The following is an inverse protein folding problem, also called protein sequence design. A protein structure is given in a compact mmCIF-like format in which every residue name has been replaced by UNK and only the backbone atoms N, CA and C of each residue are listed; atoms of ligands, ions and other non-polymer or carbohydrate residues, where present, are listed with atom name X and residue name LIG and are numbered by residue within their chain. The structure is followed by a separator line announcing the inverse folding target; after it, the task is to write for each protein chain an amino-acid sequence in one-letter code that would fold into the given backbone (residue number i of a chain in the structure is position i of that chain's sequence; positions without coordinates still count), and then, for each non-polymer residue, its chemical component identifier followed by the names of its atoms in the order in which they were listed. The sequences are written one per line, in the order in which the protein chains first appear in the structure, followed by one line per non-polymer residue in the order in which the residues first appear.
data_IF_471138637951
#
_entry.id   IF_471138637951
#
_cell.length_a   1.000
_cell.length_b   1.000
_cell.length_c   1.000
_cell.angle_alpha   90.00
_cell.angle_beta   90.00
_cell.angle_gamma   90.00
#
_symmetry.space_group_name_H-M   'P 1'
#
loop_
_entity.id
_entity.type
_entity.pdbx_description
1 polymer ?
#
# COMPACT_ATOMS: atom_id res chain seq x y z
N UNK A 1 8.19 -13.59 17.01
CA UNK A 1 9.10 -13.08 16.41
C UNK A 1 9.03 -11.67 16.10
N UNK A 2 9.56 -10.74 15.86
CA UNK A 2 9.30 -9.54 16.02
C UNK A 2 8.74 -8.70 14.48
N UNK A 3 7.38 -8.05 14.06
CA UNK A 3 7.33 -7.72 13.24
C UNK A 3 7.94 -6.04 12.50
N UNK A 4 8.46 -6.56 11.45
CA UNK A 4 8.94 -5.27 10.61
C UNK A 4 8.53 -4.62 9.66
N UNK A 5 7.71 -3.41 9.72
CA UNK A 5 7.40 -2.95 8.35
C UNK A 5 7.49 -1.11 9.06
N UNK A 6 6.88 -0.34 7.71
CA UNK A 6 7.06 0.63 7.61
C UNK A 6 5.62 1.59 8.39
N UNK A 7 6.08 2.55 9.80
CA UNK A 7 5.24 3.03 10.59
C UNK A 7 4.78 4.67 9.76
N UNK A 8 4.15 4.93 10.09
CA UNK A 8 3.68 6.73 9.54
C UNK A 8 3.90 7.55 10.87
N UNK A 9 4.32 8.85 10.92
CA UNK A 9 4.20 9.91 11.79
C UNK A 9 2.58 9.33 12.51
N UNK A 10 2.97 9.67 14.13
CA UNK A 10 1.31 9.56 14.97
C UNK A 10 0.12 10.06 14.18
N UNK A 11 -0.90 8.97 13.74
CA UNK A 11 -2.21 9.89 13.35
C UNK A 11 -2.32 9.62 11.89
N UNK A 12 -1.37 9.15 10.94
CA UNK A 12 -1.22 9.34 9.18
C UNK A 12 -1.61 7.60 9.30
N UNK A 13 -2.55 6.94 8.10
CA UNK A 13 -2.59 5.62 7.86
C UNK A 13 -1.88 5.47 6.44
N UNK A 14 -1.98 4.26 6.05
CA UNK A 14 -1.29 4.15 4.60
C UNK A 14 -1.69 2.50 4.69
N UNK A 15 -2.69 1.92 3.38
CA UNK A 15 -3.73 1.12 3.82
C UNK A 15 -2.09 0.10 3.53
N UNK A 16 -1.41 0.26 2.97
CA UNK A 16 -0.18 -0.58 1.98
C UNK A 16 0.33 -1.24 3.95
N UNK A 17 0.94 -0.24 4.59
CA UNK A 17 1.80 -0.55 5.44
C UNK A 17 0.69 -1.14 6.85
N UNK A 18 -0.88 -0.55 7.08
CA UNK A 18 -1.61 -1.42 7.65
C UNK A 18 -1.91 -2.65 7.44
N UNK A 19 -1.75 -2.95 6.16
CA UNK A 19 -2.31 -4.70 6.19
C UNK A 19 -1.04 -5.42 6.83
N UNK A 20 0.02 -5.10 7.42
CA UNK A 20 1.18 -6.22 8.13
C UNK A 20 0.69 -6.39 9.42
N UNK A 21 0.16 -5.61 10.49
CA UNK A 21 0.03 -6.38 11.64
C UNK A 21 -1.62 -6.65 11.14
N UNK A 22 -2.12 -6.55 10.03
CA UNK A 22 -3.68 -6.80 9.86
C UNK A 22 -3.79 -8.35 9.58
N UNK A 23 -2.88 -8.42 8.42
CA UNK A 23 -2.69 -9.61 7.90
C UNK A 23 -1.73 -10.76 8.10
N UNK A 24 -0.86 -10.52 9.08
CA UNK A 24 0.04 -11.71 9.70
C UNK A 24 -0.63 -12.06 10.97
N UNK A 25 -1.29 -11.77 11.33
CA UNK A 25 -2.22 -11.66 12.83
C UNK A 25 -3.24 -12.60 12.03
N UNK A 26 -3.66 -12.82 10.93
CA UNK A 26 -4.85 -13.28 10.53
C UNK A 26 -4.32 -14.91 9.97
N UNK A 27 -2.63 -14.51 9.24
CA UNK A 27 -2.28 -16.10 8.45
C UNK A 27 -1.37 -16.79 9.80
N UNK A 28 -0.90 -16.19 10.74
CA UNK A 28 0.38 -17.13 11.33
C UNK A 28 -0.29 -16.38 13.04
N UNK A 29 -1.29 -16.67 13.46
CA UNK A 29 -1.29 -16.42 14.95
C UNK A 29 -0.91 -16.72 15.72
N UNK A 30 -0.46 -16.01 17.12
CA UNK A 30 0.72 -15.99 18.23
C UNK A 30 1.88 -16.29 17.63
N UNK A 31 2.24 -16.42 15.80
CA UNK A 31 4.11 -16.73 15.60
C UNK A 31 4.55 -15.05 15.66
N UNK A 32 3.99 -13.91 16.03
CA UNK A 32 4.50 -12.62 16.08
C UNK A 32 4.48 -12.40 17.13
N UNK A 33 5.63 -13.00 18.81
CA UNK A 33 5.48 -12.48 19.69
C UNK A 33 6.03 -11.06 20.13
N UNK A 34 6.13 -10.84 19.42
CA UNK A 34 7.64 -9.49 19.92
C UNK A 34 9.08 -9.59 20.00
N UNK A 35 9.58 -10.89 19.90
CA UNK A 35 10.99 -11.57 20.16
C UNK A 35 11.72 -10.49 19.25
N UNK A 36 12.46 -9.47 19.77
CA UNK A 36 13.40 -8.56 18.90
C UNK A 36 14.65 -9.77 18.61
N UNK A 37 15.03 -10.90 19.01
CA UNK A 37 15.68 -11.80 18.59
C UNK A 37 15.68 -12.80 17.18
N UNK A 38 14.40 -12.99 16.53
CA UNK A 38 14.12 -13.00 15.36
C UNK A 38 13.15 -11.56 14.40
N UNK A 39 13.53 -11.19 13.58
CA UNK A 39 12.69 -10.19 13.00
C UNK A 39 12.49 -10.86 11.74
N UNK A 40 10.80 -10.24 11.14
CA UNK A 40 9.93 -10.97 10.57
C UNK A 40 9.79 -9.49 9.65
N UNK A 41 10.46 -9.59 8.22
CA UNK A 41 10.68 -8.26 7.11
C UNK A 41 9.04 -8.38 6.52
N UNK A 42 8.38 -7.87 6.68
CA UNK A 42 6.67 -7.97 6.14
C UNK A 42 6.47 -7.24 4.82
N UNK A 43 5.25 -6.64 4.19
CA UNK A 43 5.02 -6.50 3.41
C UNK A 43 5.79 -4.86 3.58
N UNK A 44 5.82 -4.44 2.02
CA UNK A 44 6.28 -3.04 1.35
C UNK A 44 7.95 -2.97 0.53
N UNK A 45 8.15 -1.99 0.80
CA UNK A 45 9.33 -1.57 0.37
C UNK A 45 10.65 -1.34 1.14
N UNK A 46 10.65 -2.05 2.03
CA UNK A 46 11.73 -2.68 3.03
C UNK A 46 13.13 -2.88 3.39
N UNK A 47 13.38 -3.69 2.22
CA UNK A 47 14.86 -4.03 1.56
C UNK A 47 15.81 -2.95 0.91
N UNK A 48 16.22 -2.06 1.93
CA UNK A 48 17.74 -1.55 1.48
C UNK A 48 18.61 -1.53 2.77
N UNK A 49 19.64 -0.03 2.67
CA UNK A 49 20.74 -0.32 3.37
C UNK A 49 19.84 0.16 4.89
N UNK A 50 19.29 0.54 4.95
CA UNK A 50 18.53 1.05 6.56
C UNK A 50 17.70 -0.35 7.11
N UNK A 51 17.99 -1.40 6.18
CA UNK A 51 17.25 -2.55 7.17
C UNK A 51 17.75 -3.20 8.14
N UNK A 52 19.34 -3.01 8.27
CA UNK A 52 20.53 -3.71 9.23
C UNK A 52 20.21 -3.17 10.82
N UNK A 53 20.18 -1.56 10.12
CA UNK A 53 19.97 -0.69 11.48
C UNK A 53 18.52 -1.52 12.35
N UNK A 54 17.43 -1.27 11.72
CA UNK A 54 16.10 -1.95 11.93
C UNK A 54 15.65 -3.35 12.18
N UNK A 55 16.75 -3.91 12.13
CA UNK A 55 17.03 -5.69 12.61
C UNK A 55 18.00 -5.82 13.34
N UNK A 56 18.84 -4.46 13.95
CA UNK A 56 20.23 -4.94 14.59
C UNK A 56 20.21 -5.82 16.12
N UNK A 57 18.99 -6.19 16.14
CA UNK A 57 19.39 -7.38 17.69
C UNK A 57 18.30 -8.47 17.17
N UNK A 58 17.91 -8.58 15.83
CA UNK A 58 17.62 -9.91 15.29
C UNK A 58 19.05 -11.04 14.89
N UNK A 59 19.21 -11.84 15.33
CA UNK A 59 20.02 -13.04 15.04
C UNK A 59 19.27 -13.92 13.79
N UNK A 60 18.66 -13.73 13.48
CA UNK A 60 17.34 -14.26 12.09
C UNK A 60 16.65 -13.09 11.42
N UNK A 61 16.81 -12.78 10.36
CA UNK A 61 15.54 -12.39 9.56
C UNK A 61 15.37 -12.83 8.85
N UNK A 62 13.84 -12.64 9.04
CA UNK A 62 12.73 -13.61 8.03
C UNK A 62 12.31 -12.49 6.80
N UNK A 63 12.58 -12.71 5.43
CA UNK A 63 12.35 -11.68 4.51
C UNK A 63 11.11 -12.84 3.34
N UNK A 64 9.90 -12.57 3.78
CA UNK A 64 8.69 -12.68 3.51
C UNK A 64 8.24 -11.72 2.12
N UNK A 65 7.87 -11.83 0.88
CA UNK A 65 7.04 -11.08 -0.32
C UNK A 65 7.13 -9.66 0.10
N UNK A 66 8.31 -9.12 1.08
CA UNK A 66 8.71 -7.83 0.76
C UNK A 66 10.05 -7.57 -0.17
N UNK A 67 9.81 -6.54 -1.26
CA UNK A 67 10.41 -5.70 -2.29
C UNK A 67 11.69 -4.73 -1.76
N UNK A 68 12.90 -4.79 -2.39
CA UNK A 68 13.84 -3.05 -2.53
C UNK A 68 13.20 -1.85 -2.37
N UNK A 69 13.27 -1.05 -2.25
CA UNK A 69 12.98 -0.30 -2.60
C UNK A 69 13.29 1.48 -1.07
N UNK A 70 13.18 2.53 -1.98
CA UNK A 70 13.63 3.48 -1.03
C UNK A 70 15.37 3.54 -0.25
N UNK A 71 16.07 4.07 -0.38
CA UNK A 71 17.62 4.46 0.11
C UNK A 71 18.77 4.41 -0.83
N UNK A 72 20.08 3.93 -0.77
CA UNK A 72 20.72 4.57 -1.44
C UNK A 72 21.08 3.16 -2.02
N UNK A 73 20.79 1.55 -1.74
CA UNK A 73 21.66 0.35 -1.28
C UNK A 73 20.72 -0.71 -0.73
N UNK A 74 20.84 -1.89 -1.10
CA UNK A 74 20.53 -3.13 -0.62
C UNK A 74 21.29 -3.70 0.84
N UNK A 75 21.08 -4.63 1.69
CA UNK A 75 21.86 -5.32 2.45
C UNK A 75 22.58 -6.31 2.22
N UNK A 76 23.87 -6.57 2.45
CA UNK A 76 24.56 -7.77 2.20
C UNK A 76 23.68 -8.70 2.58
N UNK A 77 23.52 -9.94 2.05
CA UNK A 77 22.75 -11.16 2.33
C UNK A 77 23.98 -11.79 2.78
N UNK A 78 23.95 -12.30 4.28
CA UNK A 78 24.50 -13.12 4.94
C UNK A 78 23.36 -14.13 5.85
N UNK A 79 24.23 -15.12 6.89
CA UNK A 79 23.63 -16.14 7.35
C UNK A 79 22.51 -16.18 7.89
N UNK A 80 22.28 -14.87 8.67
CA UNK A 80 21.20 -14.35 9.41
C UNK A 80 19.89 -14.25 8.66
N UNK A 81 20.07 -14.14 7.12
CA UNK A 81 18.64 -14.05 6.34
C UNK A 81 18.62 -15.37 6.05
N UNK A 82 16.80 -15.60 6.70
CA UNK A 82 16.30 -16.59 5.76
C UNK A 82 15.14 -16.13 4.75
N UNK A 83 15.50 -16.15 3.08
CA UNK A 83 14.37 -15.36 2.67
C UNK A 83 13.80 -16.28 1.68
N UNK A 84 12.77 -16.40 2.31
CA UNK A 84 12.02 -16.91 1.38
C UNK A 84 11.28 -17.06 -0.19
N UNK A 85 10.57 -15.52 -0.35
CA UNK A 85 10.45 -14.88 -1.60
C UNK A 85 10.46 -13.73 -1.24
N UNK A 86 10.69 -12.81 -2.57
CA UNK A 86 10.83 -11.68 -2.62
C UNK A 86 9.90 -11.02 -3.61
N UNK A 87 9.61 -9.85 -3.42
CA UNK A 87 8.20 -9.25 -4.43
C UNK A 87 8.24 -9.47 -5.58
N UNK A 88 9.62 -9.69 -6.49
CA UNK A 88 9.84 -9.16 -7.82
C UNK A 88 10.82 -9.69 -8.29
N UNK A 89 11.46 -9.61 -9.72
CA UNK A 89 12.60 -10.14 -10.56
C UNK A 89 13.43 -9.21 -9.84
N UNK A 90 13.07 -7.79 -10.43
CA UNK A 90 14.16 -6.51 -9.50
C UNK A 90 14.73 -6.60 -8.04
N UNK A 91 13.65 -6.76 -7.31
CA UNK A 91 14.24 -6.79 -6.06
C UNK A 91 15.29 -8.27 -6.01
N UNK A 92 14.79 -9.60 -6.80
CA UNK A 92 15.96 -10.97 -6.68
C UNK A 92 17.05 -10.49 -6.74
N UNK A 93 17.15 -9.52 -8.51
CA UNK A 93 18.26 -9.10 -9.03
C UNK A 93 19.12 -8.42 -8.30
N UNK A 94 18.62 -7.34 -7.56
CA UNK A 94 19.19 -6.16 -7.13
C UNK A 94 19.97 -6.55 -5.21
N UNK A 95 19.08 -7.92 -4.84
CA UNK A 95 20.28 -9.06 -3.99
C UNK A 95 20.51 -10.42 -3.88
N UNK A 96 21.23 -10.05 -5.43
CA UNK A 96 21.92 -11.30 -6.31
C UNK A 96 21.52 -12.55 -5.82
N UNK A 97 20.05 -12.83 -6.29
CA UNK A 97 19.70 -13.85 -5.09
C UNK A 97 19.10 -14.60 -6.36
N UNK A 98 18.50 -15.82 -6.60
CA UNK A 98 17.75 -16.77 -7.52
C UNK A 98 16.78 -16.19 -7.82
N UNK A 99 16.28 -15.93 -9.05
CA UNK A 99 14.83 -15.89 -9.71
C UNK A 99 14.31 -16.10 -9.49
N UNK A 100 13.91 -17.42 -9.06
CA UNK A 100 13.30 -18.42 -8.45
C UNK A 100 12.51 -17.95 -7.17
N UNK A 101 13.47 -16.81 -6.12
CA UNK A 101 12.52 -16.50 -4.98
C UNK A 101 11.74 -15.19 -5.20
N UNK A 102 11.62 -14.58 -6.68
CA UNK A 102 10.91 -13.44 -7.00
C UNK A 102 9.19 -14.52 -6.91
N UNK A 103 8.77 -14.32 -6.34
CA UNK A 103 7.24 -14.67 -6.49
C UNK A 103 6.11 -14.01 -6.43
N UNK A 104 6.02 -13.31 -5.51
CA UNK A 104 5.24 -11.85 -5.58
C UNK A 104 4.98 -11.26 -4.35
N UNK A 105 4.48 -10.05 -4.59
CA UNK A 105 4.18 -9.22 -3.34
C UNK A 105 3.15 -9.85 -2.06
N UNK A 106 3.67 -9.95 -0.61
CA UNK A 106 3.26 -10.97 0.61
C UNK A 106 1.60 -10.22 0.49
N UNK A 107 1.22 -8.92 0.21
CA UNK A 107 -0.17 -8.91 0.39
C UNK A 107 -1.09 -9.49 -0.49
N UNK A 108 -0.71 -10.32 -1.77
CA UNK A 108 -1.58 -11.28 -2.18
C UNK A 108 -2.48 -12.36 -1.28
N UNK A 109 -1.74 -12.50 -0.32
CA UNK A 109 -2.36 -13.25 0.89
C UNK A 109 -3.48 -13.03 1.25
N UNK A 110 -4.00 -11.81 1.34
CA UNK A 110 -5.43 -11.51 1.59
C UNK A 110 -6.66 -12.26 1.01
N UNK A 111 -6.53 -13.05 0.14
CA UNK A 111 -7.59 -13.88 -0.22
C UNK A 111 -7.53 -15.21 0.29
N UNK A 112 -6.53 -15.46 1.41
CA UNK A 112 -6.63 -16.71 2.32
C UNK A 112 -7.48 -16.02 3.71
N UNK A 113 -8.05 -14.95 4.13
CA UNK A 113 -8.61 -14.31 4.88
C UNK A 113 -9.79 -13.49 4.87
N UNK A 114 -9.78 -13.12 3.70
CA UNK A 114 -10.84 -12.23 2.79
C UNK A 114 -11.16 -12.89 1.55
N UNK A 115 -12.63 -12.72 1.73
CA UNK A 115 -13.29 -13.32 0.99
C UNK A 115 -14.95 -12.37 0.89
N UNK A 116 -14.82 -11.50 -0.65
CA UNK A 116 -15.93 -10.44 -0.23
C UNK A 116 -16.76 -10.84 -1.48
N UNK A 117 -18.10 -10.82 -0.96
CA UNK A 117 -19.42 -11.56 -1.93
C UNK A 117 -20.29 -10.11 -2.28
N UNK A 118 -20.04 -9.03 -2.38
CA UNK A 118 -20.86 -7.44 -2.15
C UNK A 118 -20.88 -7.60 -3.63
N UNK A 119 -22.19 -7.10 -3.81
CA UNK A 119 -22.73 -6.40 -5.15
C UNK A 119 -21.36 -5.51 -5.72
N UNK A 120 -21.44 -5.55 -7.18
CA UNK A 120 -20.44 -4.08 -7.79
C UNK A 120 -21.90 -2.94 -7.63
N UNK A 121 -21.00 -2.08 -7.22
CA UNK A 121 -21.60 -0.83 -6.87
C UNK A 121 -21.17 0.18 -8.00
N UNK A 122 -19.67 0.34 -8.22
CA UNK A 122 -18.96 1.34 -9.28
C UNK A 122 -18.40 0.35 -10.56
N UNK A 123 -18.40 0.96 -11.40
CA UNK A 123 -17.75 0.26 -12.94
C UNK A 123 -16.30 0.81 -12.60
N UNK A 124 -16.45 2.04 -11.97
CA UNK A 124 -14.80 2.78 -12.01
C UNK A 124 -14.68 2.97 -10.66
N UNK A 125 -13.45 3.02 -9.58
CA UNK A 125 -13.03 4.09 -8.58
C UNK A 125 -11.87 4.26 -8.44
N UNK A 126 -11.61 5.19 -7.61
CA UNK A 126 -9.75 5.86 -7.83
C UNK A 126 -9.33 5.97 -6.50
N UNK A 127 -8.35 5.21 -6.44
CA UNK A 127 -7.37 5.17 -5.19
C UNK A 127 -6.24 5.76 -5.46
N UNK A 128 -6.11 7.46 -4.64
CA UNK A 128 -5.29 7.72 -4.93
C UNK A 128 -3.88 7.20 -4.09
N UNK A 129 -2.58 8.08 -4.34
CA UNK A 129 -1.88 7.73 -3.25
C UNK A 129 -1.98 8.45 -1.77
N UNK A 130 -1.95 7.97 -0.46
CA UNK A 130 -1.61 8.43 0.52
C UNK A 130 -2.05 10.01 0.81
N UNK A 131 -0.64 10.17 0.46
CA UNK A 131 0.01 12.02 0.58
C UNK A 131 -0.81 12.44 -0.59
N UNK A 132 -1.98 11.92 -1.28
CA UNK A 132 -2.53 12.89 -2.49
C UNK A 132 -4.11 12.63 -2.42
N UNK A 133 -4.52 11.69 -1.09
CA UNK A 133 -5.69 11.59 -0.99
C UNK A 133 -6.28 12.81 0.18
N UNK A 134 -7.95 12.88 -0.39
CA UNK A 134 -8.56 14.14 0.23
C UNK A 134 -9.61 14.23 -0.36
N UNK A 135 -10.71 15.77 -0.18
CA UNK A 135 -11.65 16.10 -0.72
C UNK A 135 -11.61 16.34 -2.04
N UNK A 136 -10.24 16.91 -2.21
CA UNK A 136 -10.08 17.10 -3.66
C UNK A 136 -10.48 16.23 -4.99
N UNK A 137 -10.01 15.00 -4.69
CA UNK A 137 -10.13 13.46 -5.27
C UNK A 137 -11.68 13.02 -4.70
N UNK A 138 -11.92 13.24 -3.78
CA UNK A 138 -13.19 12.69 -3.10
C UNK A 138 -14.33 13.00 -3.91
N UNK A 139 -14.42 14.41 -4.46
CA UNK A 139 -15.12 15.16 -5.19
C UNK A 139 -15.25 15.04 -6.85
N UNK A 140 -14.01 14.74 -6.98
CA UNK A 140 -13.80 14.39 -8.43
C UNK A 140 -14.99 13.59 -8.62
N UNK A 141 -14.31 11.92 -7.90
CA UNK A 141 -15.29 10.92 -8.16
C UNK A 141 -16.58 11.04 -8.04
N UNK A 142 -16.70 11.92 -7.24
CA UNK A 142 -18.32 12.19 -6.84
C UNK A 142 -18.84 12.77 -8.20
N UNK A 143 -18.21 13.87 -8.84
CA UNK A 143 -19.07 14.29 -9.96
C UNK A 143 -18.85 13.01 -11.20
N UNK A 144 -18.27 12.49 -11.40
CA UNK A 144 -18.04 11.32 -12.48
C UNK A 144 -18.63 9.82 -12.18
N UNK A 145 -19.58 10.17 -10.74
CA UNK A 145 -20.05 8.94 -10.58
C UNK A 145 -18.89 7.63 -10.28
N UNK A 146 -18.21 8.09 -9.90
CA UNK A 146 -16.78 7.33 -9.17
C UNK A 146 -17.04 6.34 -7.75
N UNK A 147 -16.32 5.60 -7.39
CA UNK A 147 -16.19 5.39 -6.00
C UNK A 147 -15.03 6.03 -5.76
N UNK A 148 -14.65 6.47 -4.71
CA UNK A 148 -13.90 7.23 -3.91
C UNK A 148 -13.42 6.02 -2.85
N UNK A 149 -11.71 6.19 -3.22
CA UNK A 149 -11.00 4.81 -1.98
C UNK A 149 -9.54 5.95 -1.75
N UNK A 150 -10.35 6.37 -0.21
CA UNK A 150 -9.58 6.44 0.68
C UNK A 150 -8.19 6.16 1.36
N UNK A 151 -7.16 5.72 0.47
CA UNK A 151 -5.93 4.65 1.49
C UNK A 151 -5.84 4.93 3.21
N UNK A 152 -6.26 5.69 3.27
CA UNK A 152 -6.28 5.85 5.07
C UNK A 152 -7.11 5.36 5.95
N UNK A 153 -8.12 5.46 5.37
CA UNK A 153 -9.51 3.93 5.81
C UNK A 153 -8.82 2.96 6.87
N UNK A 154 -9.66 2.21 6.99
CA UNK A 154 -9.47 1.14 7.65
C UNK A 154 -9.07 -0.29 6.99
N UNK A 155 -8.12 -1.47 6.91
CA UNK A 155 -7.88 -2.38 6.15
C UNK A 155 -9.87 -3.03 5.28
N UNK A 156 -10.34 -3.09 6.25
CA UNK A 156 -11.38 -3.42 6.02
C UNK A 156 -12.78 -2.35 5.09
N UNK A 157 -12.33 -1.53 5.44
CA UNK A 157 -13.35 -0.74 4.51
C UNK A 157 -12.64 -0.31 3.47
N UNK A 158 -11.18 -0.36 3.04
CA UNK A 158 -10.48 -0.38 1.66
C UNK A 158 -10.84 -1.61 1.03
N UNK A 159 -11.01 -2.66 1.36
CA UNK A 159 -10.88 -4.29 1.10
C UNK A 159 -12.65 -4.44 0.39
N UNK A 160 -13.70 -3.69 1.37
CA UNK A 160 -14.86 -3.61 0.85
C UNK A 160 -15.22 -3.04 -0.34
N UNK A 161 -14.53 -1.62 -0.40
CA UNK A 161 -14.31 -1.00 -1.22
C UNK A 161 -14.12 -1.61 -2.83
N UNK A 162 -12.98 -1.69 -2.68
CA UNK A 162 -12.13 -2.37 -4.01
C UNK A 162 -13.35 -3.42 -4.13
N UNK A 163 -13.88 -4.33 -3.53
CA UNK A 163 -14.44 -5.71 -3.85
C UNK A 163 -15.93 -5.07 -4.54
N UNK A 164 -16.29 -4.09 -4.27
CA UNK A 164 -17.37 -2.96 -4.73
C UNK A 164 -17.19 -2.52 -6.11
N UNK A 165 -15.90 -2.79 -6.43
CA UNK A 165 -15.60 -1.95 -7.77
C UNK A 165 -15.47 -3.09 -8.86
N UNK A 166 -15.73 -2.62 -9.95
CA UNK A 166 -15.76 -3.59 -11.30
C UNK A 166 -14.27 -2.73 -11.86
N UNK A 167 -13.78 -1.79 -11.94
CA UNK A 167 -12.23 -1.79 -12.55
C UNK A 167 -11.77 -0.53 -11.46
N UNK A 168 -10.59 -0.60 -11.01
CA UNK A 168 -9.70 0.11 -9.82
C UNK A 168 -8.95 0.91 -10.66
N UNK A 169 -8.87 2.41 -10.78
CA UNK A 169 -7.88 3.14 -10.86
C UNK A 169 -6.86 3.05 -9.64
N UNK A 170 -5.20 3.24 -9.68
CA UNK A 170 -4.89 3.04 -8.50
C UNK A 170 -3.51 3.68 -8.43
N UNK A 171 -3.67 4.43 -8.24
CA UNK A 171 -2.21 5.28 -7.55
C UNK A 171 -1.05 4.82 -6.38
N UNK A 172 -1.81 4.47 -5.76
CA UNK A 172 -1.11 3.16 -3.95
C UNK A 172 -1.33 1.95 -4.50
N UNK A 173 -0.33 1.70 -5.14
CA UNK A 173 0.49 0.06 -5.49
C UNK A 173 -0.27 -1.15 -4.54
N UNK A 174 -0.62 -0.46 -3.48
CA UNK A 174 -1.04 -2.14 -2.49
C UNK A 174 -2.70 -1.94 -3.19
N UNK A 175 -3.54 -0.81 -3.44
CA UNK A 175 -4.50 -1.23 -4.01
C UNK A 175 -4.88 -1.63 -5.49
N UNK A 176 -3.61 -1.55 -6.29
CA UNK A 176 -3.43 -2.63 -7.63
C UNK A 176 -3.39 -3.90 -6.88
N UNK A 177 -2.40 -4.26 -6.10
CA UNK A 177 -2.27 -5.69 -5.50
C UNK A 177 -3.36 -6.21 -5.05
N UNK A 178 -4.05 -5.58 -4.10
CA UNK A 178 -5.14 -6.26 -3.38
C UNK A 178 -6.14 -6.34 -4.30
N UNK A 179 -6.41 -5.31 -5.69
CA UNK A 179 -7.54 -5.53 -6.71
C UNK A 179 -7.23 -6.90 -7.62
N UNK A 180 -6.04 -6.82 -7.53
CA UNK A 180 -5.76 -7.99 -8.74
C UNK A 180 -5.96 -9.71 -7.51
N UNK A 181 -5.47 -9.78 -6.52
CA UNK A 181 -5.63 -10.90 -5.72
C UNK A 181 -6.97 -10.85 -5.44
N UNK A 182 -8.14 -9.92 -5.57
CA UNK A 182 -9.67 -10.38 -5.31
C UNK A 182 -10.46 -9.93 -7.08
N UNK A 183 -9.17 -10.47 -8.01
CA UNK A 183 -9.78 -10.32 -9.39
C UNK A 183 -10.29 -9.25 -10.27
N UNK A 184 -10.31 -8.10 -9.38
CA UNK A 184 -11.02 -7.06 -10.07
C UNK A 184 -10.00 -6.49 -10.54
N UNK A 185 -9.98 -5.84 -12.37
CA UNK A 185 -8.92 -5.21 -12.90
C UNK A 185 -8.44 -3.82 -12.34
N UNK A 186 -7.33 -3.29 -12.81
CA UNK A 186 -6.80 -2.53 -12.02
C UNK A 186 -6.09 -1.74 -13.93
N UNK A 187 -6.36 -0.54 -13.28
CA UNK A 187 -5.59 0.70 -14.20
C UNK A 187 -4.01 1.39 -12.80
N UNK A 188 -2.51 1.17 -12.97
CA UNK A 188 -2.19 1.99 -12.94
C UNK A 188 -2.20 3.43 -12.99
N UNK A 189 -2.37 3.99 -12.22
CA UNK A 189 -2.40 6.08 -12.38
C UNK A 189 -0.82 6.56 -11.66
N UNK A 190 -0.51 7.90 -12.22
CA UNK A 190 0.40 8.50 -11.50
C UNK A 190 0.34 10.11 -11.95
N UNK A 191 -0.07 10.44 -11.01
CA UNK A 191 -0.11 12.01 -10.69
C UNK A 191 1.08 12.84 -10.06
N UNK A 192 2.57 12.00 -9.58
CA UNK A 192 3.62 12.55 -8.81
C UNK A 192 4.87 11.42 -9.24
N UNK A 193 5.70 12.44 -9.61
CA UNK A 193 7.04 11.58 -10.24
C UNK A 193 7.55 11.07 -8.39
N UNK A 194 7.26 11.17 -7.56
CA UNK A 194 7.65 11.15 -6.17
C UNK A 194 7.50 9.65 -5.97
N UNK A 195 6.45 9.30 -7.35
CA UNK A 195 6.26 7.65 -6.42
C UNK A 195 7.11 6.54 -7.41
N UNK A 196 7.88 6.42 -6.60
CA UNK A 196 8.66 4.98 -6.68
C UNK A 196 8.38 4.34 -8.01
N UNK A 197 8.79 4.38 -9.48
CA UNK A 197 8.32 3.44 -10.26
C UNK A 197 8.96 1.76 -9.97
N UNK A 198 10.21 1.46 -8.97
CA UNK A 198 10.67 1.01 -9.11
C UNK A 198 9.91 -0.28 -8.41
N UNK A 199 9.16 -0.23 -7.21
CA UNK A 199 8.16 -0.88 -6.51
C UNK A 199 7.19 -1.38 -7.54
N UNK A 200 6.71 -0.79 -8.45
CA UNK A 200 5.70 -0.94 -9.42
C UNK A 200 6.23 -2.21 -10.37
N UNK A 201 7.38 -1.82 -11.01
CA UNK A 201 7.92 -2.68 -12.32
C UNK A 201 8.10 -4.37 -11.31
N UNK A 202 8.78 -3.90 -9.99
CA UNK A 202 9.20 -5.19 -9.38
C UNK A 202 7.67 -5.80 -9.60
N UNK A 203 7.35 -5.65 -8.41
CA UNK A 203 5.45 -6.56 -8.53
C UNK A 203 5.19 -7.18 -10.11
N UNK A 204 5.44 -6.12 -10.64
CA UNK A 204 4.65 -6.17 -12.54
C UNK A 204 5.38 -7.82 -13.24
N UNK A 205 6.71 -7.36 -12.63
CA UNK A 205 7.26 -8.47 -13.07
C UNK A 205 7.34 -9.79 -12.72
N UNK A 206 6.76 -10.12 -11.44
CA UNK A 206 6.07 -10.91 -10.44
C UNK A 206 5.19 -11.51 -11.28
N UNK A 207 3.97 -11.11 -11.65
CA UNK A 207 3.09 -11.55 -12.06
C UNK A 207 2.91 -11.38 -13.68
N UNK A 208 4.13 -11.06 -14.49
CA UNK A 208 4.29 -11.35 -16.04
C UNK A 208 3.30 -10.11 -16.44
N UNK A 209 3.15 -8.78 -15.99
CA UNK A 209 2.18 -8.20 -17.14
C UNK A 209 3.33 -6.51 -17.01
N UNK A 210 3.55 -5.63 -17.84
CA UNK A 210 4.32 -4.98 -18.21
C UNK A 210 3.68 -3.42 -17.54
N UNK A 211 4.37 -3.09 -16.41
CA UNK A 211 3.95 -1.20 -15.86
C UNK A 211 3.98 -0.67 -16.55
N UNK A 212 2.32 0.05 -17.41
CA UNK A 212 2.35 0.94 -18.23
C UNK A 212 1.53 1.95 -17.34
N UNK A 213 2.06 2.94 -16.74
CA UNK A 213 0.96 4.04 -16.13
C UNK A 213 0.42 4.80 -16.81
N UNK A 214 -0.68 5.31 -16.35
CA UNK A 214 -1.60 6.32 -17.46
C UNK A 214 -1.01 7.96 -16.65
N UNK A 215 -0.31 8.43 -17.23
CA UNK A 215 -0.06 9.95 -16.43
C UNK A 215 -0.58 10.84 -16.83
N UNK A 216 -1.47 11.51 -15.26
CA UNK A 216 -2.44 12.33 -14.84
C UNK A 216 -1.72 13.61 -14.07
N UNK A 217 -2.28 14.65 -14.88
CA UNK A 217 -1.87 16.16 -13.66
C UNK A 217 -1.82 16.05 -12.39
N UNK A 218 -1.47 16.41 -11.56
CA UNK A 218 -1.36 16.74 -10.16
C UNK A 218 -2.65 17.28 -9.89
N UNK A 219 -3.94 17.08 -9.09
CA UNK A 219 -4.74 17.59 -8.59
C UNK A 219 -4.33 18.53 -7.05
N UNK A 220 -4.76 19.82 -7.27
CA UNK A 220 -4.69 20.36 -6.13
C UNK A 220 -5.79 19.95 -5.13
N UNK A 221 -5.36 20.21 -3.92
CA UNK A 221 -6.73 20.09 -2.97
C UNK A 221 -7.22 21.42 -3.20
N UNK A 222 -8.79 21.75 -2.70
CA UNK A 222 -9.34 22.67 -2.96
C UNK A 222 -9.07 23.29 -1.36
N UNK A 223 -8.76 24.67 -1.77
CA UNK A 223 -8.38 25.37 -0.24
C UNK A 223 -9.42 25.32 0.47
N UNK A 224 -9.34 24.55 1.93
CA UNK A 224 -9.92 25.21 2.57
C UNK A 224 -10.24 26.75 3.51
N UNK A 225 -11.45 27.49 2.90
CA UNK A 225 -11.60 28.89 3.66
C UNK A 225 -12.36 28.76 4.63
N UNK A 226 -10.98 28.97 5.43
CA UNK A 226 -11.41 29.26 7.09
C UNK A 226 -12.43 30.48 6.81
N UNK A 227 -13.49 30.17 6.64
CA UNK A 227 -14.65 31.11 6.72
C UNK A 227 -14.80 31.56 8.28
N UNK A 228 -13.72 32.47 8.46
CA UNK A 228 -13.67 33.43 9.68
C UNK A 228 -14.99 34.22 9.75
N UNK A 229 -15.93 34.56 9.22
CA UNK A 229 -17.29 35.07 9.02
C UNK A 229 -18.08 34.47 9.18
N UNK A 230 -18.21 33.36 8.93
CA UNK A 230 -19.23 32.08 10.03
C UNK A 230 -19.87 32.62 11.21
N UNK A 231 -19.52 32.97 12.09
CA UNK A 231 -19.92 33.21 13.56
C UNK A 231 -20.71 34.46 13.21
N UNK A 232 -20.39 34.92 12.26
CA UNK A 232 -20.76 36.72 12.32
C UNK A 232 -21.82 36.96 11.43
N UNK A 233 -21.77 35.61 10.50
CA UNK A 233 -23.62 35.49 9.34
C UNK A 233 -24.49 34.78 10.11
N UNK A 234 -24.63 33.87 11.65
CA UNK A 234 -25.21 33.37 11.87
C UNK A 234 -25.90 34.56 13.38
N UNK A 235 -25.15 35.25 13.66
CA UNK A 235 -25.49 36.62 14.48
C UNK A 235 -26.34 37.83 13.39
N UNK A 236 -26.47 37.44 12.31
CA UNK A 236 -26.75 38.51 11.06
C UNK A 236 -28.72 38.07 11.05
N UNK A 237 -28.44 36.90 11.21
CA UNK A 237 -29.99 36.06 10.12
C UNK A 237 -30.59 35.90 11.56
N UNK A 238 -29.91 35.53 12.71
CA UNK A 238 -30.87 35.92 14.56
C UNK A 238 -31.57 37.65 14.52
N UNK A 239 -31.30 38.44 13.57
CA UNK A 239 -31.82 39.49 14.14
C UNK A 239 -32.78 40.00 12.96
N UNK A 240 -33.43 39.13 12.27
CA UNK A 240 -34.15 39.60 11.06
C UNK A 240 -35.60 38.44 11.75
#
# INVERSE_FOLDING_TARGET
MKLRYYKLPKGERNFGDELNPWLWEKLIPGILDEDASVAFVGIGSLINNGLPQKTRYARKIVIFGTGVGYGKGVPKIDESYTIYCVRGLLSAQALGISEKLAITDGAVLIRQVFSNQSPKKYRFSYMPHYELAGKGWETVCQKLGFGYIDPRWSVEQVLSSISETEILLAEAMHGAIIADALRVPWLPITTNSSILAFKWQDWCSSIGVEYQPIRMKRLHHPKESLDILTPFRTIRDWNR
#
